data_IF_000463495425
#
_entry.id   IF_000463495425
#
_cell.length_a   1.000
_cell.length_b   1.000
_cell.length_c   1.000
_cell.angle_alpha   90.00
_cell.angle_beta   90.00
_cell.angle_gamma   90.00
#
_symmetry.space_group_name_H-M   'P 1'
#
loop_
_entity.id
_entity.type
_entity.pdbx_description
1 polymer ?
#
# COMPACT_ATOMS: atom_id res chain seq x y z
N UNK A 1 4.78 -11.82 1.46
CA UNK A 1 4.75 -10.75 1.77
C UNK A 1 5.46 -9.67 1.35
N UNK A 2 6.82 -9.85 1.32
CA UNK A 2 7.99 -8.95 1.08
C UNK A 2 7.78 -8.49 -0.48
N UNK A 3 6.77 -9.36 -1.30
CA UNK A 3 6.75 -8.71 -2.61
C UNK A 3 5.63 -7.70 -2.53
N UNK A 4 4.28 -7.91 -2.04
CA UNK A 4 3.23 -6.83 -1.60
C UNK A 4 4.18 -5.43 -1.32
N UNK A 5 4.66 -5.68 -0.35
CA UNK A 5 5.19 -4.27 0.36
C UNK A 5 5.91 -3.78 -0.54
N UNK A 6 6.79 -4.27 -1.02
CA UNK A 6 7.77 -3.67 -2.46
C UNK A 6 7.22 -3.00 -3.30
N UNK A 7 5.75 -3.44 -3.88
CA UNK A 7 5.18 -3.10 -5.03
C UNK A 7 4.44 -2.15 -4.14
N UNK A 8 3.73 -2.01 -3.43
CA UNK A 8 2.94 -0.94 -2.99
C UNK A 8 4.07 0.09 -2.25
N UNK A 9 5.18 0.07 -1.85
CA UNK A 9 5.76 1.15 -1.59
C UNK A 9 6.77 1.69 -3.01
N UNK A 10 6.93 1.03 -3.92
CA UNK A 10 7.19 1.73 -5.15
C UNK A 10 6.06 2.17 -5.59
N UNK A 11 4.46 1.84 -5.55
CA UNK A 11 3.44 2.61 -6.49
C UNK A 11 3.28 4.08 -5.38
N UNK A 12 3.51 4.21 -4.51
CA UNK A 12 3.38 5.13 -3.33
C UNK A 12 4.14 6.27 -3.61
N UNK A 13 5.13 5.88 -3.75
CA UNK A 13 6.50 6.77 -4.55
C UNK A 13 6.47 7.44 -5.52
N UNK A 14 5.58 6.68 -6.75
CA UNK A 14 5.09 7.17 -7.87
C UNK A 14 4.06 8.06 -7.90
N UNK A 15 3.50 8.23 -6.93
CA UNK A 15 1.84 9.21 -6.70
C UNK A 15 0.78 8.08 -6.94
N UNK A 16 0.86 6.66 -7.31
CA UNK A 16 -0.32 5.78 -7.59
C UNK A 16 -1.42 6.29 -5.95
N UNK A 17 -2.84 5.93 -6.12
CA UNK A 17 -3.68 6.74 -4.89
C UNK A 17 -3.69 5.55 -4.33
N UNK A 18 -3.80 5.18 -2.94
CA UNK A 18 -4.38 3.85 -2.07
C UNK A 18 -5.40 3.17 -2.14
N UNK A 19 -6.51 4.13 -3.03
CA UNK A 19 -7.69 2.92 -3.61
C UNK A 19 -7.15 2.24 -5.20
N UNK A 20 -6.05 2.62 -5.78
CA UNK A 20 -6.22 2.36 -6.75
C UNK A 20 -4.70 0.86 -6.43
N UNK A 21 -3.92 1.33 -5.76
CA UNK A 21 -2.83 0.08 -4.87
C UNK A 21 -3.67 -1.10 -4.32
N UNK A 22 -5.07 -0.45 -3.04
CA UNK A 22 -5.46 -1.54 -3.04
C UNK A 22 -6.17 -2.60 -3.92
N UNK A 23 -6.76 -2.08 -4.81
CA UNK A 23 -7.59 -2.67 -6.17
C UNK A 23 -6.54 -3.90 -6.60
N UNK A 24 -5.04 -3.52 -7.66
CA UNK A 24 -3.99 -3.80 -7.59
C UNK A 24 -3.63 -5.16 -7.08
N UNK A 25 -3.69 -4.66 -5.60
CA UNK A 25 -2.84 -5.72 -4.56
C UNK A 25 -4.10 -6.61 -4.17
N UNK A 26 -5.38 -6.60 -4.72
CA UNK A 26 -5.79 -7.60 -4.49
C UNK A 26 -6.92 -7.58 -3.21
N UNK A 27 -6.73 -6.39 -2.37
CA UNK A 27 -7.53 -5.97 -1.26
C UNK A 27 -8.76 -5.58 -1.86
N UNK A 28 -9.75 -6.14 -0.64
CA UNK A 28 -11.38 -6.08 -1.16
C UNK A 28 -11.26 -4.11 -0.82
N UNK A 29 -10.52 -3.38 0.30
CA UNK A 29 -11.04 -2.01 1.07
C UNK A 29 -9.59 -1.51 0.52
N UNK A 30 -9.64 -0.09 0.65
CA UNK A 30 -8.28 0.73 0.35
C UNK A 30 -8.09 0.52 2.10
N UNK A 31 -9.36 0.43 3.32
CA UNK A 31 -8.96 0.29 4.68
C UNK A 31 -8.08 -0.97 5.34
N UNK A 32 -8.06 -2.09 4.43
CA UNK A 32 -7.89 -3.02 4.68
C UNK A 32 -6.12 -3.02 4.19
N UNK A 33 -6.48 -2.12 2.96
CA UNK A 33 -4.72 -2.02 2.12
C UNK A 33 -3.94 -1.70 3.28
N UNK A 34 -4.37 -0.06 4.12
CA UNK A 34 -3.77 0.82 5.06
C UNK A 34 -2.73 -0.31 6.26
N UNK A 35 -3.91 -0.92 6.52
CA UNK A 35 -3.83 -1.47 7.60
C UNK A 35 -2.89 -2.79 7.60
N UNK A 36 -2.72 -3.08 6.30
CA UNK A 36 -1.63 -4.16 5.96
C UNK A 36 -0.41 -3.39 5.50
N UNK A 37 -0.21 -2.13 5.03
CA UNK A 37 1.03 -1.38 4.75
C UNK A 37 1.22 -1.22 6.00
N UNK A 38 0.56 -0.77 7.00
CA UNK A 38 1.24 0.15 8.82
C UNK A 38 1.84 -1.66 9.08
N UNK A 39 1.21 -2.78 8.76
CA UNK A 39 1.98 -3.88 9.56
C UNK A 39 2.65 -4.17 8.86
N UNK A 40 3.38 -4.06 7.29
CA UNK A 40 4.44 -4.53 6.78
C UNK A 40 5.83 -3.40 6.85
N UNK A 41 5.55 -2.22 7.12
CA UNK A 41 6.20 -0.98 6.59
C UNK A 41 6.35 -0.18 8.42
N UNK A 42 5.42 -0.58 9.08
CA UNK A 42 5.70 0.26 10.10
C UNK A 42 4.75 1.30 9.87
N UNK A 43 5.34 2.09 8.94
CA UNK A 43 4.26 3.92 8.67
C UNK A 43 3.16 3.77 7.56
N UNK A 44 2.44 4.95 7.57
CA UNK A 44 1.19 4.81 6.92
C UNK A 44 2.04 4.98 5.22
N UNK A 45 0.64 4.76 4.49
CA UNK A 45 0.84 5.12 2.96
C UNK A 45 1.41 6.13 2.58
N UNK A 46 0.97 7.47 3.44
CA UNK A 46 1.02 8.75 3.50
C UNK A 46 2.03 9.47 3.92
N UNK A 47 3.41 8.19 4.24
CA UNK A 47 4.79 8.82 4.55
C UNK A 47 5.75 8.50 3.18
N UNK A 48 5.15 7.35 2.41
CA UNK A 48 5.59 7.35 1.52
C UNK A 48 5.05 8.04 0.00
N UNK A 49 4.05 9.36 0.18
CA UNK A 49 3.57 9.42 -1.09
C UNK A 49 4.36 11.08 -1.18
#
# INVERSE_FOLDING_TARGET
EEVLRDAAIAGLRRGESVDDLSAKLGFSEPSAFRRAFKRWTGKTPGSYR
#
